data_IF_520886287026
#
_entry.id   IF_520886287026
#
_cell.length_a   1.000
_cell.length_b   1.000
_cell.length_c   1.000
_cell.angle_alpha   90.00
_cell.angle_beta   90.00
_cell.angle_gamma   90.00
#
_symmetry.space_group_name_H-M   'P 1'
#
loop_
_entity.id
_entity.type
_entity.pdbx_description
1 polymer ?
#
# COMPACT_ATOMS: atom_id res chain seq x y z
N UNK A 1 44.13 16.90 -13.03
CA UNK A 1 43.11 17.73 -12.19
C UNK A 1 41.74 16.46 -12.05
N UNK A 2 42.02 16.12 -10.77
CA UNK A 2 41.15 15.49 -9.87
C UNK A 2 39.45 16.05 -10.46
N UNK A 3 38.64 15.69 -11.39
CA UNK A 3 37.44 15.97 -11.26
C UNK A 3 37.12 15.48 -9.41
N UNK A 4 35.89 16.73 -9.55
CA UNK A 4 35.19 16.30 -8.23
C UNK A 4 34.12 15.62 -8.62
N UNK A 5 33.84 14.52 -8.81
CA UNK A 5 33.27 13.34 -8.57
C UNK A 5 31.90 13.94 -7.62
N UNK A 6 30.90 14.27 -8.60
CA UNK A 6 30.04 15.02 -7.87
C UNK A 6 29.29 13.68 -6.57
N UNK A 7 29.25 14.01 -5.47
CA UNK A 7 28.76 12.84 -5.00
C UNK A 7 27.59 12.75 -4.51
N UNK A 8 26.81 12.10 -5.44
CA UNK A 8 25.62 11.24 -6.10
C UNK A 8 24.87 10.45 -4.98
N UNK A 9 23.68 11.42 -4.53
CA UNK A 9 22.76 10.48 -3.37
C UNK A 9 23.18 8.86 -3.66
N UNK A 10 23.60 8.14 -2.85
CA UNK A 10 23.53 6.49 -3.16
C UNK A 10 22.79 6.06 -2.50
N UNK A 11 21.51 6.64 -2.27
CA UNK A 11 20.33 6.07 -1.25
C UNK A 11 19.31 6.21 -2.80
N UNK A 12 17.97 5.26 -2.87
CA UNK A 12 17.54 5.15 -4.16
C UNK A 12 16.42 6.31 -3.58
N UNK A 13 16.00 6.81 -4.49
CA UNK A 13 14.45 8.11 -3.76
C UNK A 13 13.47 7.32 -3.69
N UNK A 14 12.67 7.75 -2.87
CA UNK A 14 11.38 7.18 -2.15
C UNK A 14 10.81 6.93 -3.22
N UNK A 15 10.06 5.66 -3.39
CA UNK A 15 9.36 5.01 -4.12
C UNK A 15 8.19 6.23 -5.00
N UNK A 16 7.69 6.06 -5.90
CA UNK A 16 6.81 7.11 -6.90
C UNK A 16 5.30 6.86 -6.46
N UNK A 17 5.46 5.78 -5.48
CA UNK A 17 3.84 5.65 -5.35
C UNK A 17 3.48 6.46 -3.94
N UNK A 18 4.46 7.03 -3.40
CA UNK A 18 4.23 7.84 -2.15
C UNK A 18 3.52 8.69 -1.98
N UNK A 19 3.70 9.28 -3.62
CA UNK A 19 2.66 10.70 -4.15
C UNK A 19 1.47 10.91 -4.06
N UNK A 20 0.97 9.26 -4.15
CA UNK A 20 -0.55 8.90 -4.21
C UNK A 20 -1.13 9.25 -3.05
N UNK A 21 0.03 8.98 -1.62
CA UNK A 21 -0.95 9.02 -0.16
C UNK A 21 -0.83 10.15 0.37
N UNK A 22 -2.29 11.09 0.02
CA UNK A 22 -2.93 12.33 0.00
C UNK A 22 -4.31 11.76 0.83
N UNK A 23 -4.34 12.62 1.79
CA UNK A 23 -5.63 12.67 2.65
C UNK A 23 -6.88 12.68 1.80
N UNK A 24 -7.13 13.03 0.99
CA UNK A 24 -8.06 13.61 -0.49
C UNK A 24 -8.38 11.56 -0.98
N UNK A 25 -6.92 11.11 -1.01
CA UNK A 25 -6.80 9.75 -2.07
C UNK A 25 -7.30 8.79 -1.27
N UNK A 26 -6.88 8.73 0.59
CA UNK A 26 -7.67 7.44 1.57
C UNK A 26 -9.01 8.40 1.76
N UNK A 27 -9.31 9.14 1.93
CA UNK A 27 -10.72 9.65 2.12
C UNK A 27 -11.71 9.01 0.94
N UNK A 28 -11.21 9.15 -0.35
CA UNK A 28 -11.84 8.67 -1.44
C UNK A 28 -12.06 7.11 -1.89
N UNK A 29 -10.52 6.24 -0.73
CA UNK A 29 -10.64 4.37 -0.75
C UNK A 29 -11.56 4.26 0.20
N UNK A 30 -11.83 5.59 1.75
CA UNK A 30 -12.20 4.41 2.50
C UNK A 30 -13.79 4.65 2.44
N UNK A 31 -14.67 5.93 1.04
CA UNK A 31 -15.86 5.94 0.15
C UNK A 31 -15.80 4.53 -0.30
N UNK A 32 -15.40 4.19 -1.06
CA UNK A 32 -14.76 3.53 -2.41
C UNK A 32 -15.64 1.79 -1.46
N UNK A 33 -14.79 1.48 -0.21
CA UNK A 33 -14.95 0.71 0.25
C UNK A 33 -16.35 0.68 1.07
N UNK A 34 -16.51 1.39 1.57
CA UNK A 34 -18.22 1.62 1.72
C UNK A 34 -19.09 1.39 0.98
N UNK A 35 -19.11 2.01 -0.05
CA UNK A 35 -20.26 2.08 -1.12
C UNK A 35 -20.17 0.53 -2.07
N UNK A 36 -19.08 0.01 -1.98
CA UNK A 36 -18.85 -1.27 -2.73
C UNK A 36 -19.17 -2.44 -1.98
N UNK A 37 -19.84 -3.32 -3.02
CA UNK A 37 -20.35 -4.61 -2.16
C UNK A 37 -19.01 -5.95 -2.09
N UNK A 38 -18.03 -5.62 -2.63
CA UNK A 38 -16.93 -6.38 -2.83
C UNK A 38 -15.69 -6.06 -2.04
N UNK A 39 -14.79 -6.81 -1.66
CA UNK A 39 -13.19 -6.48 -1.42
C UNK A 39 -12.35 -7.10 -2.48
N UNK A 40 -12.73 -7.36 -3.57
CA UNK A 40 -11.63 -7.82 -4.11
C UNK A 40 -11.36 -6.51 -5.36
N UNK A 41 -9.93 -6.49 -4.98
CA UNK A 41 -9.53 -5.43 -5.38
C UNK A 41 -9.69 -5.41 -7.34
N UNK A 42 -9.66 -6.13 -7.84
CA UNK A 42 -9.88 -6.68 -9.43
C UNK A 42 -11.45 -5.88 -9.74
N UNK A 43 -12.34 -6.35 -9.11
CA UNK A 43 -13.70 -5.81 -8.91
C UNK A 43 -13.98 -4.30 -8.79
N UNK A 44 -13.59 -3.95 -7.22
CA UNK A 44 -12.59 -2.46 -6.93
C UNK A 44 -12.47 -1.49 -7.84
N UNK A 45 -11.72 -1.91 -8.61
CA UNK A 45 -10.97 -0.93 -9.69
C UNK A 45 -11.73 -0.88 -10.52
N UNK A 46 -12.42 -1.79 -11.55
CA UNK A 46 -13.33 -2.09 -12.48
C UNK A 46 -14.80 -0.68 -12.06
N UNK A 47 -14.91 -0.71 -10.85
CA UNK A 47 -16.05 -0.13 -10.50
C UNK A 47 -15.96 1.48 -9.73
N UNK A 48 -14.57 1.43 -9.78
CA UNK A 48 -13.89 2.56 -8.83
C UNK A 48 -14.82 4.43 -9.46
N UNK A 49 -14.80 4.35 -11.14
CA UNK A 49 -15.42 5.38 -11.33
C UNK A 49 -17.03 5.59 -11.85
N UNK A 50 -17.41 4.26 -11.65
CA UNK A 50 -18.98 4.47 -11.60
C UNK A 50 -19.68 4.56 -9.41
N UNK A 51 -18.70 4.07 -8.70
CA UNK A 51 -18.99 4.33 -7.62
C UNK A 51 -18.94 5.49 -7.27
N UNK A 52 -17.59 5.97 -7.56
CA UNK A 52 -17.59 7.56 -7.17
C UNK A 52 -17.77 8.59 -7.93
N UNK A 53 -18.88 8.31 -9.09
CA UNK A 53 -19.08 9.29 -9.98
C UNK A 53 -19.45 10.65 -9.34
N UNK A 54 -19.62 10.91 -8.64
CA UNK A 54 -20.43 12.00 -7.48
C UNK A 54 -18.98 12.50 -6.83
N UNK A 55 -17.30 12.09 -7.40
CA UNK A 55 -16.55 12.63 -6.46
C UNK A 55 -15.67 13.56 -7.60
N UNK A 56 -15.31 14.19 -7.15
CA UNK A 56 -14.36 15.06 -7.93
C UNK A 56 -13.09 14.38 -7.97
N UNK A 57 -12.06 15.10 -9.06
CA UNK A 57 -10.41 13.90 -9.06
C UNK A 57 -9.94 12.74 -8.88
N UNK A 58 -11.50 11.64 -8.98
CA UNK A 58 -10.78 10.35 -9.16
C UNK A 58 -9.97 10.05 -9.85
N UNK A 59 -9.19 9.14 -9.70
CA UNK A 59 -7.23 9.02 -10.25
C UNK A 59 -8.05 7.66 -11.05
N UNK A 60 -7.07 8.08 -12.19
CA UNK A 60 -7.18 7.18 -12.89
C UNK A 60 -6.66 5.64 -12.11
N UNK A 61 -5.60 5.44 -11.70
CA UNK A 61 -5.09 4.44 -10.95
C UNK A 61 -5.98 3.96 -9.71
N UNK A 62 -5.73 2.71 -9.69
CA UNK A 62 -6.01 2.20 -8.47
C UNK A 62 -6.58 1.99 -7.42
N UNK A 63 -7.46 3.07 -6.37
CA UNK A 63 -7.79 3.36 -5.45
C UNK A 63 -6.58 2.46 -4.02
N UNK A 64 -7.40 1.01 -4.34
CA UNK A 64 -6.88 -0.36 -3.59
C UNK A 64 -5.09 -0.54 -3.36
N UNK A 65 -4.27 0.28 -4.22
CA UNK A 65 -2.97 0.69 -4.01
C UNK A 65 -2.81 1.38 -2.75
N UNK A 66 -3.80 2.29 -2.29
CA UNK A 66 -3.18 2.82 -1.14
C UNK A 66 -3.52 1.78 0.01
N UNK A 67 -3.72 0.12 -0.03
CA UNK A 67 -3.74 -0.25 0.82
C UNK A 67 -2.30 -1.10 1.52
N UNK A 68 -2.12 -1.91 2.92
CA UNK A 68 -1.00 -2.13 2.98
C UNK A 68 -0.67 -3.32 2.02
N UNK A 69 0.01 -3.83 1.98
CA UNK A 69 0.70 -5.51 0.89
C UNK A 69 0.08 -6.07 1.89
N UNK A 70 -0.53 -7.14 0.90
CA UNK A 70 -0.60 -8.16 1.58
C UNK A 70 0.17 -9.23 2.43
N UNK A 71 0.07 -9.68 3.64
CA UNK A 71 1.49 -9.43 4.89
C UNK A 71 0.84 -11.36 4.88
N UNK A 72 -0.16 -11.92 4.65
CA UNK A 72 -0.87 -13.03 4.76
C UNK A 72 -0.04 -14.47 4.99
N UNK A 73 0.56 -14.51 3.46
CA UNK A 73 1.74 -15.38 3.39
C UNK A 73 2.99 -15.22 3.67
N UNK A 74 3.53 -14.37 4.08
CA UNK A 74 4.77 -13.90 4.83
C UNK A 74 4.27 -14.82 6.37
N UNK A 75 3.16 -14.30 6.49
CA UNK A 75 2.89 -14.90 8.17
C UNK A 75 2.74 -16.18 8.33
N UNK A 76 1.67 -17.25 7.12
CA UNK A 76 1.73 -18.33 7.40
C UNK A 76 2.88 -19.09 6.78
N UNK A 77 4.03 -18.43 6.20
CA UNK A 77 5.17 -19.19 6.18
C UNK A 77 6.44 -18.59 7.14
N UNK A 78 5.94 -18.01 8.48
CA UNK A 78 6.48 -17.52 9.71
C UNK A 78 7.67 -16.89 9.42
N UNK A 79 7.89 -16.27 8.13
CA UNK A 79 9.05 -15.57 7.61
C UNK A 79 9.17 -15.17 6.12
N UNK A 80 10.49 -14.38 6.08
CA UNK A 80 10.56 -14.08 4.20
C UNK A 80 11.82 -14.09 3.92
N UNK A 81 12.52 -14.26 2.99
CA UNK A 81 13.74 -14.41 2.42
C UNK A 81 14.06 -13.02 1.93
N UNK A 82 15.99 -13.12 2.10
CA UNK A 82 16.26 -11.77 1.83
C UNK A 82 17.84 -12.05 1.47
N UNK A 83 18.19 -11.94 0.75
CA UNK A 83 19.72 -12.27 0.22
C UNK A 83 20.04 -13.42 0.36
N UNK A 84 19.48 -14.66 0.42
CA UNK A 84 19.89 -16.03 0.67
C UNK A 84 19.58 -15.88 1.64
N UNK A 85 19.18 -15.55 2.76
CA UNK A 85 19.07 -15.32 4.46
C UNK A 85 17.28 -15.59 4.66
N UNK A 86 17.11 -16.64 5.65
CA UNK A 86 15.40 -16.42 6.07
C UNK A 86 15.30 -15.69 7.38
N UNK A 87 14.76 -14.73 7.54
CA UNK A 87 13.87 -13.60 8.31
C UNK A 87 12.98 -14.26 8.75
N UNK A 88 12.80 -14.65 10.36
CA UNK A 88 11.50 -15.07 10.72
C UNK A 88 11.00 -14.05 11.13
N UNK A 89 9.86 -14.00 11.20
CA UNK A 89 8.79 -12.37 11.34
C UNK A 89 8.29 -13.30 13.20
N UNK A 90 8.56 -12.69 13.90
CA UNK A 90 7.97 -12.80 15.44
C UNK A 90 6.26 -11.32 15.91
N UNK A 91 5.49 -12.49 15.91
CA UNK A 91 4.22 -11.26 16.65
C UNK A 91 4.62 -10.99 17.81
N UNK A 92 4.98 -9.72 18.39
CA UNK A 92 4.71 -9.36 19.47
C UNK A 92 3.32 -8.74 19.31
N UNK A 93 2.35 -9.25 20.19
CA UNK A 93 0.80 -9.59 20.36
C UNK A 93 0.41 -7.85 21.43
N UNK A 94 0.55 -7.14 20.29
CA UNK A 94 0.47 -5.72 20.52
C UNK A 94 -1.12 -5.26 19.99
N UNK A 95 -1.75 -6.97 19.05
CA UNK A 95 -2.65 -5.93 18.64
C UNK A 95 -4.12 -7.18 19.38
N UNK A 96 -3.86 -7.72 20.82
CA UNK A 96 -4.87 -8.42 21.43
C UNK A 96 -5.47 -7.07 22.32
N UNK A 97 -6.93 -6.55 21.60
CA UNK A 97 -7.49 -5.23 22.22
C UNK A 97 -9.17 -5.89 21.90
N UNK A 98 -9.75 -6.35 23.19
CA UNK A 98 -10.64 -6.57 22.94
C UNK A 98 -11.70 -7.48 22.39
N UNK A 99 -12.30 -8.92 22.52
CA UNK A 99 -13.41 -8.88 22.36
C UNK A 99 -13.67 -9.83 23.76
N UNK A 100 -14.24 -9.70 24.85
CA UNK A 100 -15.28 -10.35 25.64
C UNK A 100 -16.62 -9.59 25.96
#
# INVERSE_FOLDING_TARGET
MDALAEIVNPFPPPPIQYNRYTQQNLDLLALLRERSSTTVHEDLRKSQHAVLSDQADVPEWNLTELERPRADWIIEEGGYNTFGDRWPVRFLKLWSTHDQ
#
